data_IF_266245276490
#
_entry.id   IF_266245276490
#
_cell.length_a   1.000
_cell.length_b   1.000
_cell.length_c   1.000
_cell.angle_alpha   90.00
_cell.angle_beta   90.00
_cell.angle_gamma   90.00
#
_symmetry.space_group_name_H-M   'P 1'
#
loop_
_entity.id
_entity.type
_entity.pdbx_description
1 polymer ?
#
# COMPACT_ATOMS: atom_id res chain seq x y z
N UNK A 1 8.93 -6.18 -10.73
CA UNK A 1 8.15 -5.31 -10.09
C UNK A 1 6.57 -5.49 -10.05
N UNK A 2 6.08 -5.40 -11.47
CA UNK A 2 4.59 -5.81 -11.50
C UNK A 2 4.14 -6.96 -10.84
N UNK A 3 4.69 -7.96 -10.79
CA UNK A 3 3.98 -8.81 -9.69
C UNK A 3 3.78 -8.64 -7.99
N UNK A 4 4.70 -8.46 -7.55
CA UNK A 4 4.16 -7.75 -6.68
C UNK A 4 3.14 -6.90 -6.16
N UNK A 5 2.71 -5.83 -7.07
CA UNK A 5 1.87 -4.78 -6.87
C UNK A 5 0.99 -5.31 -7.35
N UNK A 6 0.29 -6.95 -8.16
CA UNK A 6 -0.93 -7.53 -8.21
C UNK A 6 -1.12 -8.14 -7.02
N UNK A 7 0.05 -8.85 -6.13
CA UNK A 7 -0.01 -8.98 -5.13
C UNK A 7 -0.56 -8.52 -4.07
N UNK A 8 0.10 -7.31 -4.64
CA UNK A 8 -0.80 -6.25 -2.87
C UNK A 8 -2.09 -5.49 -3.58
N UNK A 9 -2.34 -5.32 -4.56
CA UNK A 9 -3.87 -5.10 -5.13
C UNK A 9 -4.82 -6.61 -4.48
N UNK A 10 -4.12 -7.68 -4.90
CA UNK A 10 -5.22 -8.95 -4.34
C UNK A 10 -5.18 -8.60 -2.99
N UNK A 11 -3.68 -8.58 -1.99
CA UNK A 11 -4.34 -8.25 -0.70
C UNK A 11 -4.90 -7.23 -0.31
N UNK A 12 -5.11 -6.04 -0.79
CA UNK A 12 -6.42 -4.76 -0.77
C UNK A 12 -7.56 -5.56 -0.85
N UNK A 13 -7.89 -6.26 -2.06
CA UNK A 13 -9.24 -6.55 -2.51
C UNK A 13 -9.33 -7.83 -1.70
N UNK A 14 -8.78 -8.64 -1.07
CA UNK A 14 -8.89 -9.68 0.16
C UNK A 14 -9.23 -9.00 1.26
N UNK A 15 -9.11 -7.93 1.82
CA UNK A 15 -9.08 -7.40 2.93
C UNK A 15 -10.57 -6.46 2.59
N UNK A 16 -10.86 -6.28 1.71
CA UNK A 16 -12.21 -5.02 1.28
C UNK A 16 -11.41 -4.04 1.32
N UNK A 17 -10.68 -3.73 1.38
CA UNK A 17 -10.07 -1.64 1.38
C UNK A 17 -10.02 -1.31 0.49
N UNK A 18 -10.84 -0.29 -0.17
CA UNK A 18 -11.17 0.59 -0.91
C UNK A 18 -9.70 1.54 -1.33
N UNK A 19 -9.19 2.30 -2.26
CA UNK A 19 -8.35 3.07 -2.19
C UNK A 19 -9.19 4.64 -1.51
N UNK A 20 -9.75 4.92 -1.55
CA UNK A 20 -10.58 5.73 -0.49
C UNK A 20 -10.20 5.54 0.84
N UNK A 21 -10.29 4.43 1.55
CA UNK A 21 -9.95 4.01 2.89
C UNK A 21 -8.55 4.13 2.96
N UNK A 22 -7.89 3.44 2.30
CA UNK A 22 -6.54 3.49 2.76
C UNK A 22 -5.68 4.76 2.93
N UNK A 23 -6.71 5.65 1.15
CA UNK A 23 -5.64 6.79 1.60
C UNK A 23 -6.21 7.45 3.25
N UNK A 24 -7.36 7.43 3.76
CA UNK A 24 -8.01 7.58 4.72
C UNK A 24 -7.02 7.01 5.99
N UNK A 25 -6.83 5.84 6.27
CA UNK A 25 -5.88 4.85 6.95
C UNK A 25 -4.68 5.88 6.80
N UNK A 26 -3.74 6.06 5.61
CA UNK A 26 -2.92 6.82 5.33
C UNK A 26 -2.17 8.54 6.17
N UNK A 27 -3.76 8.62 5.78
CA UNK A 27 -3.78 10.29 5.88
C UNK A 27 -3.17 10.23 7.85
N UNK A 28 -4.39 9.44 8.30
CA UNK A 28 -4.51 9.65 9.23
C UNK A 28 -3.29 8.95 10.81
N UNK A 29 -2.78 7.59 10.28
CA UNK A 29 -1.84 6.90 10.67
C UNK A 29 -0.07 7.92 10.33
N UNK A 30 -0.05 7.96 9.01
CA UNK A 30 1.25 8.94 8.61
C UNK A 30 1.20 9.95 8.24
N UNK A 31 0.18 10.92 8.42
CA UNK A 31 -0.03 12.13 8.20
C UNK A 31 0.96 12.38 6.39
N UNK A 32 -0.08 11.17 5.65
CA UNK A 32 0.45 11.04 4.37
C UNK A 32 -1.14 12.06 3.51
N UNK A 33 -0.61 12.84 2.47
CA UNK A 33 -1.52 13.59 1.91
C UNK A 33 -1.69 12.80 0.09
N UNK A 34 -1.81 11.30 0.74
CA UNK A 34 -2.27 10.63 -0.70
C UNK A 34 -3.71 10.60 -1.09
N UNK A 35 -4.18 10.61 -2.09
CA UNK A 35 -5.44 10.47 -2.64
C UNK A 35 -5.65 9.42 -3.09
N UNK A 36 -7.26 9.08 -2.95
CA UNK A 36 -7.65 7.62 -3.88
C UNK A 36 -6.90 7.29 -5.27
N UNK A 37 -7.17 8.72 -5.75
CA UNK A 37 -6.52 8.57 -7.45
C UNK A 37 -5.26 8.74 -7.18
N UNK A 38 -4.49 9.35 -6.34
CA UNK A 38 -2.94 9.40 -6.73
C UNK A 38 -2.50 7.42 -5.94
N UNK A 39 -3.34 7.03 -5.58
CA UNK A 39 -2.70 5.77 -4.47
C UNK A 39 -3.40 4.57 -5.98
N UNK A 40 -4.53 4.79 -6.77
CA UNK A 40 -4.72 4.32 -7.52
C UNK A 40 -3.72 4.20 -8.74
N UNK A 41 -3.39 5.63 -9.16
CA UNK A 41 -2.48 5.73 -9.93
C UNK A 41 -0.81 5.23 -10.37
N UNK A 42 -0.57 5.13 -8.99
CA UNK A 42 1.01 4.76 -8.17
C UNK A 42 0.61 3.14 -8.44
N UNK A 43 -0.52 2.89 -7.85
CA UNK A 43 -0.52 1.23 -7.96
C UNK A 43 -0.54 0.96 -9.57
N UNK A 44 -1.24 1.34 -10.54
CA UNK A 44 -1.35 0.85 -12.09
C UNK A 44 -0.05 1.39 -12.49
N UNK A 45 0.92 2.39 -12.33
CA UNK A 45 1.97 2.86 -12.95
C UNK A 45 3.18 1.87 -12.36
N UNK A 46 3.14 1.46 -10.90
CA UNK A 46 4.17 0.54 -9.98
C UNK A 46 4.95 1.80 -9.46
N UNK A 47 4.90 3.25 -9.15
CA UNK A 47 5.97 3.89 -9.01
C UNK A 47 5.43 4.19 -7.05
N UNK A 48 4.54 3.19 -6.17
CA UNK A 48 5.18 3.47 -5.27
C UNK A 48 6.75 2.95 -4.41
N UNK A 49 6.79 3.76 -3.70
CA UNK A 49 8.43 3.49 -3.12
C UNK A 49 8.16 2.59 -1.84
N UNK A 50 9.24 2.03 -1.56
CA UNK A 50 9.36 1.06 -0.54
C UNK A 50 8.69 1.43 0.82
N UNK A 51 8.83 2.45 1.19
CA UNK A 51 7.86 3.30 2.67
C UNK A 51 6.84 3.44 2.36
N UNK A 52 6.39 3.89 1.29
CA UNK A 52 4.45 3.43 1.01
C UNK A 52 4.18 2.17 0.67
N UNK A 53 4.78 1.51 0.38
CA UNK A 53 4.22 -0.66 0.06
C UNK A 53 4.43 -0.68 1.58
N UNK A 54 5.42 -0.42 2.65
CA UNK A 54 5.14 -0.54 4.14
C UNK A 54 4.30 -0.21 4.59
N UNK A 55 3.81 1.43 4.06
CA UNK A 55 2.73 1.74 5.37
C UNK A 55 1.11 1.20 4.64
N UNK A 56 1.28 0.97 3.73
CA UNK A 56 -0.28 0.11 3.19
C UNK A 56 0.20 -0.85 3.72
N UNK A 57 0.70 -1.66 3.46
CA UNK A 57 0.79 -3.33 4.18
C UNK A 57 0.33 -3.61 5.77
N UNK A 58 1.18 -2.35 6.22
CA UNK A 58 0.43 -1.90 7.67
C UNK A 58 -1.09 -1.45 8.04
N UNK A 59 -1.15 -0.77 6.93
CA UNK A 59 -2.64 0.04 7.05
C UNK A 59 -3.68 -1.12 6.62
N UNK A 60 -3.26 -2.37 6.03
CA UNK A 60 -3.81 -3.41 5.84
C UNK A 60 -3.87 -4.63 6.66
N UNK A 61 -3.27 -4.57 7.53
CA UNK A 61 -2.96 -5.21 9.09
C UNK A 61 -1.54 -6.23 9.31
N UNK A 62 -0.78 -5.78 8.06
CA UNK A 62 0.53 -7.18 7.99
C UNK A 62 1.38 -6.19 8.66
N UNK A 63 2.50 -6.94 9.41
CA UNK A 63 3.83 -6.28 9.71
C UNK A 63 4.50 -7.01 8.27
N UNK A 64 5.40 -5.87 8.93
CA UNK A 64 6.78 -5.82 7.59
C UNK A 64 7.65 -5.91 8.71
N UNK A 65 8.59 -7.24 7.70
CA UNK A 65 10.04 -7.48 8.36
C UNK A 65 11.06 -7.26 7.47
N UNK A 66 12.26 -6.32 7.59
CA UNK A 66 12.97 -6.21 6.87
C UNK A 66 14.12 -7.29 7.65
N UNK A 67 14.29 -8.93 6.52
CA UNK A 67 15.61 -9.37 7.31
C UNK A 67 16.58 -9.73 5.78
N UNK A 68 17.60 -9.88 6.46
CA UNK A 68 18.89 -9.73 5.53
C UNK A 68 19.20 -11.48 5.33
N UNK A 69 18.89 -11.92 4.79
CA UNK A 69 19.16 -13.15 4.20
C UNK A 69 21.18 -12.91 3.72
N UNK A 70 21.90 -13.93 4.76
CA UNK A 70 23.34 -14.52 4.75
C UNK A 70 23.79 -14.48 3.68
#
# INVERSE_FOLDING_TARGET
MTDFLKELKGLKAKEGVTYERLAEILKDKYKCQLTANSLANKFSRGTLTGKEVAKILSALGYEVKIEKNN
#
